data_IF_258568818826
#
_entry.id   IF_258568818826
#
_cell.length_a   1.000
_cell.length_b   1.000
_cell.length_c   1.000
_cell.angle_alpha   90.00
_cell.angle_beta   90.00
_cell.angle_gamma   90.00
#
_symmetry.space_group_name_H-M   'P 1'
#
loop_
_entity.id
_entity.type
_entity.pdbx_description
1 polymer ?
#
# COMPACT_ATOMS: atom_id res chain seq x y z
N UNK A 1 11.79 20.31 5.92
CA UNK A 1 10.33 20.15 5.29
C UNK A 1 10.05 19.56 4.04
N UNK A 2 11.14 19.81 3.39
CA UNK A 2 11.76 19.35 1.98
C UNK A 2 12.03 17.82 2.06
N UNK A 3 12.73 17.40 3.20
CA UNK A 3 13.78 15.86 3.28
C UNK A 3 11.98 15.11 3.44
N UNK A 4 11.07 15.85 4.25
CA UNK A 4 9.76 14.98 4.40
C UNK A 4 8.90 14.77 3.46
N UNK A 5 8.75 15.58 2.16
CA UNK A 5 7.78 15.74 1.18
C UNK A 5 8.71 14.67 -0.03
N UNK A 6 10.18 15.10 -0.14
CA UNK A 6 11.00 13.87 -0.49
C UNK A 6 10.87 12.32 -0.23
N UNK A 7 10.36 11.89 1.05
CA UNK A 7 10.54 10.33 1.77
C UNK A 7 8.90 10.31 0.93
N UNK A 8 8.08 11.16 1.21
CA UNK A 8 6.59 11.17 0.65
C UNK A 8 6.27 10.89 -0.51
N UNK A 9 7.37 11.47 -1.90
CA UNK A 9 7.37 10.94 -2.86
C UNK A 9 7.81 9.28 -3.30
N UNK A 10 8.57 9.25 -2.05
CA UNK A 10 9.33 7.80 -2.11
C UNK A 10 8.28 6.29 -1.78
N UNK A 11 6.86 7.28 -1.32
CA UNK A 11 5.87 6.71 -0.66
C UNK A 11 4.66 6.01 -2.22
N UNK A 12 4.77 7.18 -3.02
CA UNK A 12 4.06 6.61 -4.53
C UNK A 12 3.95 4.78 -4.59
N UNK A 13 5.20 4.48 -4.99
CA UNK A 13 5.29 2.78 -5.54
C UNK A 13 4.70 1.40 -4.39
N UNK A 14 4.17 2.42 -2.98
CA UNK A 14 4.02 1.29 -1.96
C UNK A 14 2.10 1.92 -2.41
N UNK A 15 1.88 2.44 -2.88
CA UNK A 15 0.44 2.82 -2.63
C UNK A 15 0.35 2.19 -4.16
N UNK A 16 1.07 2.23 -5.47
CA UNK A 16 0.59 1.77 -6.51
C UNK A 16 0.00 0.54 -6.31
N UNK A 17 1.01 0.13 -5.48
CA UNK A 17 0.62 -1.72 -4.93
C UNK A 17 0.01 -2.08 -3.78
N UNK A 18 -0.22 -1.50 -3.56
CA UNK A 18 -1.77 -1.84 -2.12
C UNK A 18 -3.23 -1.55 -3.10
N UNK A 19 -2.69 -0.55 -4.45
CA UNK A 19 -4.17 -0.15 -5.49
C UNK A 19 -4.00 -1.49 -5.72
N UNK A 20 -2.84 -2.07 -6.76
CA UNK A 20 -3.27 -3.02 -7.19
C UNK A 20 -3.90 -4.57 -6.62
N UNK A 21 -3.66 -4.69 -5.19
CA UNK A 21 -4.34 -5.65 -4.60
C UNK A 21 -5.25 -5.47 -4.19
N UNK A 22 -6.08 -4.18 -4.12
CA UNK A 22 -8.15 -4.03 -3.70
C UNK A 22 -8.40 -3.14 -4.62
N UNK A 23 -8.01 -2.40 -6.26
CA UNK A 23 -8.42 -2.37 -7.04
C UNK A 23 -8.39 -2.97 -8.54
N UNK A 24 -9.76 -2.97 -8.87
CA UNK A 24 -9.61 -3.91 -10.57
C UNK A 24 -8.19 -2.70 -11.56
N UNK A 25 -7.36 -2.98 -10.96
CA UNK A 25 -5.91 -2.45 -12.28
C UNK A 25 -5.94 -3.86 -13.20
N UNK A 26 -6.92 -3.18 -14.63
CA UNK A 26 -6.75 -4.25 -15.45
C UNK A 26 -5.81 -4.09 -16.47
N UNK A 27 -4.64 -5.12 -16.00
CA UNK A 27 -3.69 -4.89 -17.48
C UNK A 27 -4.07 -5.97 -18.56
N UNK A 28 -4.36 -5.23 -19.26
CA UNK A 28 -4.47 -5.69 -20.77
C UNK A 28 -4.03 -6.79 -21.52
N UNK A 29 -3.82 -8.26 -21.20
CA UNK A 29 -2.75 -8.79 -21.78
C UNK A 29 -3.20 -9.22 -23.06
N UNK A 30 -4.03 -8.03 -23.72
CA UNK A 30 -4.08 -8.57 -25.26
C UNK A 30 -3.21 -8.43 -25.85
N UNK A 31 -2.09 -6.68 -25.52
CA UNK A 31 -0.57 -6.49 -26.51
C UNK A 31 0.42 -7.45 -26.06
N UNK A 32 0.43 -8.75 -25.43
CA UNK A 32 1.38 -9.37 -24.84
C UNK A 32 0.75 -10.90 -25.93
N UNK A 33 1.63 -11.04 -27.04
CA UNK A 33 1.35 -12.23 -27.51
C UNK A 33 1.91 -13.86 -26.74
N UNK A 34 1.41 -14.05 -26.08
CA UNK A 34 1.62 -15.57 -25.55
C UNK A 34 0.71 -16.16 -26.37
N UNK A 35 1.54 -17.53 -25.98
CA UNK A 35 0.59 -18.68 -26.85
C UNK A 35 -0.52 -19.29 -26.08
N UNK A 36 -0.87 -19.35 -24.57
CA UNK A 36 -1.72 -19.69 -23.87
C UNK A 36 -2.13 -18.49 -22.89
N UNK A 37 -2.87 -17.32 -23.73
CA UNK A 37 -4.21 -16.38 -22.75
C UNK A 37 -4.57 -16.86 -22.05
N UNK A 38 -5.42 -17.90 -22.14
CA UNK A 38 -6.09 -18.73 -21.09
C UNK A 38 -5.91 -19.32 -19.68
N UNK A 39 -4.39 -19.81 -19.28
CA UNK A 39 -3.79 -20.21 -18.72
C UNK A 39 -2.91 -18.97 -17.89
N UNK A 40 -2.60 -17.48 -18.83
CA UNK A 40 -2.17 -16.14 -18.23
C UNK A 40 -3.14 -15.55 -17.30
N UNK A 41 -4.79 -15.52 -18.11
CA UNK A 41 -5.92 -15.17 -17.33
C UNK A 41 -5.87 -15.92 -15.63
N UNK A 42 -5.85 -17.22 -16.02
CA UNK A 42 -6.05 -17.89 -14.29
C UNK A 42 -5.10 -17.71 -13.51
N UNK A 43 -3.77 -17.85 -13.98
CA UNK A 43 -2.34 -17.36 -13.26
C UNK A 43 -2.22 -15.55 -12.51
N UNK A 44 -3.09 -14.82 -12.81
CA UNK A 44 -3.02 -13.62 -12.90
C UNK A 44 -4.49 -13.58 -11.90
N UNK A 45 -5.55 -14.53 -11.96
CA UNK A 45 -6.79 -14.41 -11.09
C UNK A 45 -6.09 -15.00 -9.49
N UNK A 46 -5.40 -15.86 -9.49
CA UNK A 46 -4.77 -16.69 -8.61
C UNK A 46 -3.85 -15.96 -8.04
N UNK A 47 -2.63 -15.09 -8.49
CA UNK A 47 -1.59 -14.17 -8.15
C UNK A 47 -2.42 -13.37 -7.31
N UNK A 48 -3.66 -12.41 -8.14
CA UNK A 48 -4.49 -11.57 -7.52
C UNK A 48 -5.23 -11.83 -6.48
N UNK A 49 -5.89 -12.98 -5.53
CA UNK A 49 -6.00 -13.33 -4.87
C UNK A 49 -5.27 -13.30 -3.68
N UNK A 50 -4.07 -14.31 -4.09
CA UNK A 50 -3.02 -14.35 -3.02
C UNK A 50 -2.52 -13.32 -2.62
N UNK A 51 -2.53 -12.15 -3.30
CA UNK A 51 -2.09 -10.70 -2.96
C UNK A 51 -3.09 -10.26 -2.02
N UNK A 52 -4.29 -10.19 -2.59
CA UNK A 52 -5.32 -9.23 -1.87
C UNK A 52 -5.02 -9.98 -0.10
N UNK A 53 -5.31 -11.05 -0.72
CA UNK A 53 -5.53 -12.04 0.80
C UNK A 53 -3.75 -11.52 1.95
N UNK A 54 -3.28 -11.83 0.76
CA UNK A 54 -1.61 -11.38 2.01
C UNK A 54 -1.86 -9.28 2.71
N UNK A 55 -2.29 -8.87 1.64
CA UNK A 55 -2.35 -6.99 2.20
C UNK A 55 -3.52 -7.14 3.26
N UNK A 56 -4.91 -8.00 3.63
CA UNK A 56 -5.66 -8.15 4.41
C UNK A 56 -5.25 -8.47 5.80
N UNK A 57 -4.09 -9.22 5.46
CA UNK A 57 -3.51 -10.12 6.88
C UNK A 57 -2.77 -9.39 7.32
N UNK A 58 -1.85 -8.83 6.66
CA UNK A 58 -0.76 -7.73 7.34
C UNK A 58 -1.47 -6.62 7.52
N UNK A 59 -2.60 -6.28 7.09
CA UNK A 59 -3.51 -4.80 7.75
C UNK A 59 -3.83 -5.22 9.15
N UNK A 60 -4.50 -6.37 8.93
CA UNK A 60 -5.23 -7.09 10.40
C UNK A 60 -3.94 -7.45 11.89
N UNK A 61 -2.23 -7.80 10.90
CA UNK A 61 -1.38 -7.95 11.86
C UNK A 61 -1.02 -6.93 12.75
N UNK A 62 -1.16 -5.45 11.77
CA UNK A 62 -0.91 -3.95 12.13
C UNK A 62 -1.20 -3.74 13.39
N UNK A 63 -0.56 -3.53 14.92
CA UNK A 63 -0.98 -2.72 16.15
C UNK A 63 -1.88 -1.68 15.68
N UNK A 64 -2.94 -1.70 16.07
CA UNK A 64 -4.27 -0.62 16.02
C UNK A 64 -3.58 0.69 15.47
N UNK A 65 -2.93 1.18 16.67
CA UNK A 65 -2.22 2.64 16.20
C UNK A 65 -1.47 3.04 14.62
N UNK A 66 -0.74 1.72 14.41
CA UNK A 66 -0.01 1.52 12.83
C UNK A 66 -1.05 1.20 11.81
N UNK A 67 -2.27 0.58 12.62
CA UNK A 67 -3.46 0.32 11.36
C UNK A 67 -4.33 1.68 11.03
N UNK A 68 -4.46 2.47 11.98
CA UNK A 68 -5.03 3.72 11.15
C UNK A 68 -4.46 4.19 11.04
N UNK A 69 -3.45 4.31 10.81
CA UNK A 69 -1.92 5.17 10.16
C UNK A 69 -2.02 4.52 8.88
N UNK A 70 -1.97 3.07 8.71
CA UNK A 70 -2.38 2.81 6.89
C UNK A 70 -3.44 2.90 6.33
N UNK A 71 -4.77 2.91 7.28
CA UNK A 71 -6.01 3.41 6.77
C UNK A 71 -6.10 4.44 6.24
N UNK A 72 -5.67 5.71 6.83
CA UNK A 72 -5.59 7.12 6.60
C UNK A 72 -4.72 7.51 5.61
N UNK A 73 -3.76 6.39 5.82
CA UNK A 73 -3.01 7.17 4.48
C UNK A 73 -2.97 6.32 3.04
N UNK A 74 -3.76 5.32 3.00
CA UNK A 74 -3.46 4.54 1.55
C UNK A 74 -5.24 4.27 1.32
N UNK A 75 -5.65 3.90 2.17
CA UNK A 75 -7.57 3.55 1.93
C UNK A 75 -8.06 5.14 2.05
N UNK A 76 -8.17 6.10 2.11
CA UNK A 76 -8.88 7.00 2.51
C UNK A 76 -8.80 8.57 1.09
N UNK A 77 -9.47 9.00 0.61
CA UNK A 77 -9.23 10.13 -0.69
C UNK A 77 -8.17 11.11 -0.08
N UNK A 78 -8.10 11.12 1.64
CA UNK A 78 -7.47 12.75 1.72
C UNK A 78 -5.88 12.19 1.58
N UNK A 79 -5.69 10.89 1.99
CA UNK A 79 -3.93 10.25 1.28
C UNK A 79 -3.08 10.91 2.14
N UNK A 80 -1.71 10.61 1.72
CA UNK A 80 -0.53 11.49 1.92
C UNK A 80 -0.68 13.08 2.36
N UNK A 81 -1.21 13.81 1.53
CA UNK A 81 -1.13 14.83 1.62
C UNK A 81 -1.63 15.74 2.38
N UNK A 82 -3.34 15.23 2.78
CA UNK A 82 -4.05 15.79 4.03
C UNK A 82 -3.99 14.91 5.75
N UNK A 83 -3.06 13.86 5.45
CA UNK A 83 -3.14 13.48 6.69
C UNK A 83 -1.77 14.52 7.87
N UNK A 84 -2.08 14.92 8.45
CA UNK A 84 -1.45 15.58 10.22
C UNK A 84 -1.03 14.55 11.18
N UNK A 85 -0.33 15.22 11.48
CA UNK A 85 0.03 14.73 13.35
C UNK A 85 -1.11 14.82 14.25
N UNK A 86 -1.87 16.19 14.50
CA UNK A 86 -2.62 16.16 14.36
C UNK A 86 -4.02 15.40 14.90
N UNK A 87 -3.92 14.86 13.66
CA UNK A 87 -5.53 13.91 13.65
C UNK A 87 -5.35 12.74 14.77
N UNK A 88 -4.01 12.45 15.08
CA UNK A 88 -3.69 11.34 15.65
C UNK A 88 -3.25 11.40 17.04
N UNK A 89 -3.42 12.47 17.91
CA UNK A 89 -3.45 13.26 19.07
C UNK A 89 -2.08 12.57 19.64
N UNK A 90 -0.82 12.80 18.81
CA UNK A 90 0.57 12.14 19.21
C UNK A 90 1.30 13.59 19.00
N UNK A 91 2.56 13.83 19.35
CA UNK A 91 3.41 14.34 19.21
C UNK A 91 3.87 13.97 17.59
N UNK A 92 4.33 15.32 16.69
CA UNK A 92 4.70 15.04 15.47
C UNK A 92 5.90 14.10 15.38
N UNK A 93 7.20 14.46 16.17
CA UNK A 93 8.35 13.45 16.55
C UNK A 93 7.65 12.13 16.62
N UNK A 94 6.60 12.07 17.35
CA UNK A 94 6.00 9.83 17.46
C UNK A 94 5.24 9.94 16.13
N UNK A 95 4.83 11.02 15.86
CA UNK A 95 3.89 10.34 14.19
C UNK A 95 4.74 9.94 13.48
N UNK A 96 6.17 10.74 13.15
CA UNK A 96 6.84 10.67 11.83
C UNK A 96 7.69 9.00 12.58
N UNK A 97 7.72 8.57 13.83
CA UNK A 97 8.42 7.27 14.18
C UNK A 97 7.79 6.21 13.76
N UNK A 98 5.87 6.47 13.80
CA UNK A 98 5.35 5.44 13.78
C UNK A 98 5.21 5.71 12.08
N UNK A 99 4.86 6.39 11.05
CA UNK A 99 5.46 6.56 9.65
C UNK A 99 6.32 5.36 9.46
N UNK A 100 7.90 5.63 10.14
CA UNK A 100 8.54 5.08 9.41
C UNK A 100 8.87 3.08 9.86
N UNK A 101 7.79 3.27 11.27
CA UNK A 101 7.39 1.63 11.50
C UNK A 101 6.67 0.99 10.27
N UNK A 102 5.70 1.82 9.79
CA UNK A 102 5.05 1.46 9.14
C UNK A 102 5.45 1.25 7.29
N UNK A 103 6.42 2.44 7.33
CA UNK A 103 7.11 1.72 6.03
C UNK A 103 8.10 0.50 5.96
N UNK A 104 8.89 0.18 6.94
CA UNK A 104 9.46 -0.60 7.75
C UNK A 104 8.93 -1.80 7.85
N UNK A 105 7.58 -2.15 8.03
CA UNK A 105 6.67 -3.13 7.59
C UNK A 105 6.15 -3.55 6.25
N UNK A 106 5.84 -2.13 5.60
CA UNK A 106 5.72 -2.29 4.31
C UNK A 106 6.72 -2.72 3.39
N UNK A 107 7.94 -2.66 3.77
CA UNK A 107 8.86 -2.86 2.87
C UNK A 107 9.28 -4.62 3.03
N UNK A 108 8.68 -5.40 4.22
CA UNK A 108 9.01 -6.44 4.25
C UNK A 108 8.12 -7.41 3.55
N UNK A 109 7.17 -6.93 2.81
CA UNK A 109 6.05 -7.43 1.93
C UNK A 109 6.47 -7.12 0.78
N UNK A 110 6.67 -6.01 0.70
CA UNK A 110 7.05 -6.16 -1.16
C UNK A 110 8.39 -6.35 -1.16
N UNK A 111 9.55 -5.86 -0.50
CA UNK A 111 10.63 -6.86 -0.89
C UNK A 111 10.46 -8.17 -1.01
#
# INVERSE_FOLDING_TARGET
>A
MIKILEKFKKMNPFKVLIDYGFNDIDIDLDDVCFTNKKQMYTYKKMFKKIYSDLLITFEESLPEDIRELYVKLFKTKDGFTKTNWKDFYVSKATFYRKINKLFIALSWIFC
#
